data_IF_745971766236
#
_entry.id   IF_745971766236
#
_cell.length_a   1.000
_cell.length_b   1.000
_cell.length_c   1.000
_cell.angle_alpha   90.00
_cell.angle_beta   90.00
_cell.angle_gamma   90.00
#
_symmetry.space_group_name_H-M   'P 1'
#
loop_
_entity.id
_entity.type
_entity.pdbx_description
1 polymer ?
#
# COMPACT_ATOMS: atom_id res chain seq x y z
N UNK A 1 21.19 23.00 11.82
CA UNK A 1 22.55 21.85 11.71
C UNK A 1 21.92 20.77 12.12
N UNK A 2 20.99 20.29 12.51
CA UNK A 2 20.28 18.98 13.33
C UNK A 2 19.78 18.49 12.13
N UNK A 3 19.09 18.76 10.69
CA UNK A 3 18.56 18.22 10.18
C UNK A 3 19.68 17.19 9.28
N UNK A 4 20.91 17.43 8.76
CA UNK A 4 21.64 16.48 8.24
C UNK A 4 22.13 15.73 8.90
N UNK A 5 22.30 15.41 10.59
CA UNK A 5 22.38 14.43 11.25
C UNK A 5 21.48 13.26 11.15
N UNK A 6 20.61 13.50 11.08
CA UNK A 6 19.04 12.99 11.44
C UNK A 6 19.21 12.03 10.04
N UNK A 7 19.23 12.79 8.96
CA UNK A 7 18.78 11.67 7.67
C UNK A 7 19.56 10.76 7.15
N UNK A 8 21.26 11.31 7.98
CA UNK A 8 22.33 10.47 7.69
C UNK A 8 22.28 8.80 8.59
N UNK A 9 21.28 9.37 9.83
CA UNK A 9 21.17 8.30 10.54
C UNK A 9 19.98 7.08 10.57
N UNK A 10 18.76 7.98 9.40
CA UNK A 10 17.71 7.18 9.20
C UNK A 10 18.21 7.01 8.18
N UNK A 11 19.25 6.74 7.27
CA UNK A 11 19.82 6.09 6.26
C UNK A 11 20.70 5.02 6.44
N UNK A 12 21.67 5.14 7.55
CA UNK A 12 22.31 4.07 7.95
C UNK A 12 21.02 3.06 8.99
N UNK A 13 20.63 3.40 9.72
CA UNK A 13 19.58 2.15 10.02
C UNK A 13 18.23 1.60 9.20
N UNK A 14 17.78 2.25 8.08
CA UNK A 14 17.06 1.49 7.11
C UNK A 14 18.30 0.85 6.08
N UNK A 15 19.38 1.14 6.07
CA UNK A 15 20.31 -0.10 5.71
C UNK A 15 20.56 -1.42 6.46
N UNK A 16 20.54 -1.05 7.78
CA UNK A 16 20.71 -2.43 8.97
C UNK A 16 19.18 -2.90 8.97
N UNK A 17 18.31 -2.09 8.65
CA UNK A 17 16.75 -3.13 8.54
C UNK A 17 16.84 -3.56 7.22
N UNK A 18 17.32 -3.49 6.62
CA UNK A 18 17.35 -4.22 4.87
C UNK A 18 18.35 -5.35 5.00
N UNK A 19 19.57 -5.39 5.95
CA UNK A 19 20.33 -6.41 6.27
C UNK A 19 19.34 -7.43 6.67
N UNK A 20 18.74 -7.02 7.52
CA UNK A 20 17.69 -7.89 8.78
C UNK A 20 16.39 -8.33 7.37
N UNK A 21 16.40 -7.52 7.03
CA UNK A 21 15.46 -8.34 5.76
C UNK A 21 16.07 -9.46 5.25
N UNK A 22 16.69 -9.12 4.26
CA UNK A 22 17.35 -10.19 3.59
C UNK A 22 17.81 -11.23 4.99
N UNK A 23 18.21 -11.66 5.79
CA UNK A 23 18.43 -12.78 6.89
C UNK A 23 17.37 -12.78 6.93
N UNK A 24 16.20 -12.38 7.31
CA UNK A 24 15.54 -12.94 7.78
C UNK A 24 14.21 -14.11 6.81
N UNK A 25 14.00 -13.17 5.47
CA UNK A 25 13.30 -13.67 4.54
C UNK A 25 14.13 -14.48 3.74
N UNK A 26 15.41 -14.22 3.31
CA UNK A 26 16.19 -14.87 2.18
C UNK A 26 17.46 -15.81 2.91
N UNK A 27 17.92 -15.72 3.99
CA UNK A 27 18.78 -16.53 4.76
C UNK A 27 20.25 -15.92 4.08
N UNK A 28 19.86 -14.96 3.89
CA UNK A 28 21.58 -14.29 3.24
C UNK A 28 21.12 -13.01 2.86
N UNK A 29 22.29 -12.31 2.91
CA UNK A 29 22.80 -10.94 2.18
C UNK A 29 24.01 -10.93 1.99
N UNK A 30 24.92 -9.80 0.80
CA UNK A 30 26.06 -9.67 0.08
C UNK A 30 26.00 -8.08 -0.13
N UNK A 31 27.50 -7.53 -0.46
CA UNK A 31 27.72 -6.12 -0.72
C UNK A 31 26.96 -5.84 -1.25
N UNK A 32 26.93 -6.48 -2.67
CA UNK A 32 25.96 -6.08 -3.85
C UNK A 32 24.67 -6.01 -3.93
N UNK A 33 23.84 -6.23 -2.83
CA UNK A 33 22.72 -5.96 -2.54
C UNK A 33 22.21 -4.65 -2.03
N UNK A 34 22.98 -4.42 -1.00
CA UNK A 34 23.19 -3.35 -0.64
C UNK A 34 23.47 -1.82 -1.36
N UNK A 35 24.14 -2.53 -2.29
CA UNK A 35 24.85 -1.54 -3.46
C UNK A 35 23.86 -1.04 -4.75
N UNK A 36 22.74 -2.40 -5.03
CA UNK A 36 22.07 -2.45 -5.71
C UNK A 36 20.76 -1.69 -5.03
N UNK A 37 20.33 -1.94 -3.83
CA UNK A 37 19.26 -0.96 -3.18
C UNK A 37 19.28 0.44 -3.07
N UNK A 38 20.38 0.77 -2.61
CA UNK A 38 21.24 1.64 -1.93
C UNK A 38 21.45 2.81 -2.51
N UNK A 39 22.43 2.37 -4.07
CA UNK A 39 23.06 3.24 -4.58
C UNK A 39 24.66 3.52 -3.68
N UNK A 40 25.24 2.92 -3.22
CA UNK A 40 26.54 2.76 -1.89
C UNK A 40 27.49 2.43 -2.92
N UNK A 41 28.30 3.05 -2.55
CA UNK A 41 30.05 2.24 -2.55
C UNK A 41 29.77 0.97 -1.70
N UNK A 42 30.78 -0.08 -2.68
CA UNK A 42 31.90 -0.99 -1.79
C UNK A 42 32.01 -1.36 -0.85
N UNK A 43 32.67 -0.09 -0.34
CA UNK A 43 33.06 0.58 1.14
C UNK A 43 32.21 0.69 2.26
N UNK A 44 31.50 1.57 1.27
CA UNK A 44 30.46 2.15 2.69
C UNK A 44 29.53 0.86 2.96
N UNK A 45 28.89 -0.41 1.98
CA UNK A 45 28.34 -1.57 2.30
C UNK A 45 28.86 -2.47 2.95
N UNK A 46 30.20 -2.84 2.57
CA UNK A 46 31.08 -3.32 3.84
C UNK A 46 31.39 -2.82 5.14
N UNK A 47 31.36 -1.42 5.59
CA UNK A 47 31.14 -0.55 6.74
C UNK A 47 30.06 -1.15 7.17
N UNK A 48 28.93 -0.96 6.77
CA UNK A 48 27.70 -1.31 7.48
C UNK A 48 27.33 -2.72 7.68
N UNK A 49 27.49 -3.78 6.95
CA UNK A 49 27.51 -5.07 7.17
C UNK A 49 28.70 -5.22 8.32
N UNK A 50 29.84 -5.01 8.51
CA UNK A 50 30.54 -5.12 9.64
C UNK A 50 30.35 -4.21 11.17
N UNK A 51 29.20 -2.90 10.75
CA UNK A 51 28.81 -2.47 11.58
C UNK A 51 27.16 -3.38 12.35
N UNK A 52 26.32 -3.94 11.41
CA UNK A 52 25.32 -4.77 11.86
C UNK A 52 26.21 -5.72 12.64
N UNK A 53 27.35 -6.89 12.01
CA UNK A 53 27.84 -7.43 12.57
C UNK A 53 28.80 -7.57 14.02
N UNK A 54 29.01 -6.13 14.16
CA UNK A 54 29.56 -5.46 15.59
C UNK A 54 28.23 -5.48 16.84
N UNK A 55 27.25 -5.12 15.92
CA UNK A 55 25.99 -5.47 17.26
C UNK A 55 25.06 -5.92 16.96
N UNK A 56 25.16 -7.64 16.30
CA UNK A 56 24.41 -8.70 16.59
C UNK A 56 25.56 -9.50 16.15
N UNK A 57 26.57 -9.99 17.30
CA UNK A 57 27.62 -11.18 16.32
C UNK A 57 26.67 -12.60 16.06
N UNK A 58 25.87 -12.83 16.47
CA UNK A 58 25.00 -14.06 16.28
C UNK A 58 23.77 -14.35 14.88
N UNK A 59 23.36 -13.11 14.60
CA UNK A 59 22.45 -12.99 13.99
C UNK A 59 23.21 -13.38 11.82
N UNK A 60 24.57 -12.86 12.00
CA UNK A 60 25.03 -14.13 10.71
C UNK A 60 26.56 -14.08 10.78
N UNK A 61 26.52 -15.08 10.02
CA UNK A 61 27.99 -15.41 9.57
C UNK A 61 28.45 -15.56 8.61
N UNK A 62 29.60 -15.57 7.43
CA UNK A 62 30.22 -15.09 6.85
C UNK A 62 30.57 -16.07 6.46
N UNK A 63 29.63 -16.55 5.44
CA UNK A 63 30.02 -18.10 4.56
C UNK A 63 31.02 -18.27 3.25
N UNK A 64 32.46 -18.58 3.46
CA UNK A 64 33.14 -18.79 2.29
C UNK A 64 32.94 -19.33 1.31
N UNK A 65 31.92 -20.43 1.42
CA UNK A 65 31.74 -21.10 0.15
C UNK A 65 30.81 -20.38 -0.39
N UNK A 66 29.65 -20.07 -0.55
CA UNK A 66 28.72 -19.54 -0.58
C UNK A 66 29.33 -17.74 -1.07
N UNK A 67 30.27 -17.46 -0.35
CA UNK A 67 30.85 -16.16 -0.52
C UNK A 67 29.72 -15.12 -0.07
N UNK A 68 29.28 -14.99 1.03
CA UNK A 68 27.94 -14.25 1.27
C UNK A 68 27.35 -14.30 3.18
N UNK A 69 27.29 -13.39 3.65
CA UNK A 69 26.82 -13.88 4.88
C UNK A 69 25.41 -14.30 4.45
N UNK A 70 25.26 -15.43 5.25
CA UNK A 70 24.23 -16.38 5.88
C UNK A 70 23.33 -16.07 7.64
N UNK A 71 22.28 -16.14 7.80
CA UNK A 71 21.74 -16.40 8.60
C UNK A 71 22.26 -17.26 9.74
N UNK A 72 21.89 -16.37 11.25
CA UNK A 72 22.62 -17.19 11.99
C UNK A 72 21.86 -18.08 12.55
N UNK A 73 22.04 -19.35 13.51
CA UNK A 73 20.64 -20.42 13.92
C UNK A 73 20.32 -19.58 14.72
N UNK A 74 20.81 -18.34 16.02
CA UNK A 74 20.32 -17.49 16.91
C UNK A 74 19.34 -15.98 16.46
N UNK A 75 19.20 -16.29 15.16
CA UNK A 75 18.85 -14.71 14.53
C UNK A 75 17.82 -13.86 15.47
N UNK A 76 17.95 -13.11 15.56
CA UNK A 76 16.94 -11.90 16.18
C UNK A 76 16.94 -10.81 15.98
N UNK A 77 16.20 -9.94 14.91
CA UNK A 77 16.00 -9.02 14.77
C UNK A 77 16.10 -7.46 15.51
N UNK A 78 17.22 -6.67 15.41
CA UNK A 78 17.56 -5.26 15.97
C UNK A 78 16.49 -4.26 15.54
N UNK A 79 16.50 -4.13 14.66
CA UNK A 79 15.82 -3.30 13.96
C UNK A 79 14.02 -3.41 12.76
N UNK A 80 14.41 -4.42 12.25
CA UNK A 80 13.20 -5.42 11.99
C UNK A 80 11.88 -5.68 12.08
N UNK A 81 10.90 -5.45 12.22
CA UNK A 81 10.02 -5.77 12.93
C UNK A 81 8.94 -7.04 12.07
N UNK A 82 9.31 -8.29 11.61
CA UNK A 82 8.88 -9.24 10.81
C UNK A 82 7.60 -9.01 10.29
N UNK A 83 6.66 -8.44 9.34
CA UNK A 83 5.63 -8.81 9.24
C UNK A 83 5.41 -9.25 7.91
N UNK A 84 4.74 -10.67 7.57
CA UNK A 84 4.02 -11.05 6.85
C UNK A 84 3.15 -10.19 5.64
N UNK A 85 2.62 -9.83 6.47
CA UNK A 85 1.24 -9.15 5.28
C UNK A 85 1.91 -7.85 4.78
N UNK A 86 2.99 -7.21 5.18
CA UNK A 86 3.99 -6.63 4.28
C UNK A 86 4.60 -6.84 3.27
N UNK A 87 4.90 -7.94 3.58
CA UNK A 87 5.81 -8.60 2.60
C UNK A 87 5.20 -9.46 1.50
N UNK A 88 3.57 -9.84 2.07
CA UNK A 88 2.50 -10.34 0.53
C UNK A 88 2.61 -8.87 0.18
N UNK A 89 2.20 -8.10 0.86
CA UNK A 89 1.72 -6.90 0.22
C UNK A 89 2.73 -6.09 -0.86
N UNK A 90 3.91 -6.24 -0.27
CA UNK A 90 5.23 -6.27 -2.11
C UNK A 90 5.14 -6.80 -2.97
N UNK A 91 4.61 -8.37 -2.73
CA UNK A 91 4.01 -9.16 -3.79
C UNK A 91 3.11 -8.95 -4.88
N UNK A 92 2.12 -8.34 -4.15
CA UNK A 92 0.75 -8.32 -4.46
C UNK A 92 1.53 -6.38 -5.32
N UNK A 93 1.91 -5.69 -4.82
CA UNK A 93 2.21 -4.35 -5.43
C UNK A 93 3.25 -4.55 -7.00
N UNK A 94 3.72 -5.71 -6.38
CA UNK A 94 4.54 -5.88 -8.24
C UNK A 94 3.65 -6.59 -8.89
N UNK A 95 3.05 -7.60 -8.91
CA UNK A 95 1.42 -7.96 -9.55
C UNK A 95 0.89 -7.04 -10.08
N UNK A 96 0.36 -6.26 -9.48
CA UNK A 96 -0.74 -5.04 -9.65
C UNK A 96 0.29 -4.03 -10.79
N UNK A 97 1.70 -4.07 -10.87
CA UNK A 97 2.17 -3.16 -11.61
C UNK A 97 2.50 -2.17 -10.68
N UNK A 98 2.25 -1.78 -9.55
CA UNK A 98 2.19 -0.41 -8.53
C UNK A 98 3.58 -0.60 -7.93
N UNK A 99 4.62 -1.02 -7.82
CA UNK A 99 5.59 -1.61 -7.68
C UNK A 99 6.66 -1.75 -8.69
N UNK A 100 8.10 -2.02 -8.91
CA UNK A 100 9.02 -2.78 -9.76
C UNK A 100 9.96 -3.73 -8.49
N UNK A 101 9.95 -4.64 -9.21
CA UNK A 101 11.17 -5.88 -8.30
C UNK A 101 12.23 -4.89 -7.27
N UNK A 102 12.59 -3.66 -8.37
CA UNK A 102 13.92 -2.88 -7.40
C UNK A 102 13.48 -1.72 -6.58
N UNK A 103 12.00 -1.44 -6.47
CA UNK A 103 11.85 -0.53 -5.92
C UNK A 103 11.35 -1.53 -4.35
N UNK A 104 10.78 -2.59 -4.73
CA UNK A 104 11.17 -3.53 -2.98
C UNK A 104 12.46 -4.01 -2.46
N UNK A 105 12.22 -4.80 -1.27
CA UNK A 105 13.60 -5.76 -0.69
C UNK A 105 13.74 -6.97 -0.95
N UNK A 106 12.72 -7.31 -1.91
CA UNK A 106 12.65 -8.87 -2.06
C UNK A 106 13.57 -8.72 -3.33
N UNK A 107 14.28 -9.49 -3.15
CA UNK A 107 15.94 -9.84 -4.16
C UNK A 107 15.77 -10.91 -4.50
N UNK A 108 14.42 -11.75 -4.31
CA UNK A 108 14.40 -13.26 -5.22
C UNK A 108 12.77 -13.55 -4.73
N UNK A 109 12.16 -13.30 -5.74
CA UNK A 109 10.41 -13.08 -5.43
C UNK A 109 10.68 -14.74 -5.87
N UNK A 110 9.83 -15.66 -4.48
CA UNK A 110 8.79 -16.59 -4.65
C UNK A 110 8.22 -17.10 -6.27
N UNK A 111 7.99 -18.06 -5.94
CA UNK A 111 6.74 -18.32 -7.05
C UNK A 111 5.30 -17.99 -6.75
N UNK A 112 5.07 -16.88 -7.66
CA UNK A 112 3.33 -16.60 -6.74
C UNK A 112 2.39 -15.96 -7.68
N UNK A 113 1.30 -16.16 -8.05
CA UNK A 113 0.04 -15.68 -8.74
C UNK A 113 -0.76 -15.39 -8.07
N UNK A 114 -1.31 -14.22 -8.74
CA UNK A 114 -2.84 -13.05 -8.13
C UNK A 114 -3.89 -13.39 -9.18
N UNK A 115 -5.05 -13.19 -8.76
CA UNK A 115 -5.97 -13.25 -9.29
C UNK A 115 -5.95 -11.83 -10.29
N UNK A 116 -5.87 -11.46 -11.51
CA UNK A 116 -5.66 -10.39 -12.03
C UNK A 116 -7.55 -9.60 -11.97
N UNK A 117 -7.28 -8.11 -11.02
CA UNK A 117 -8.60 -7.58 -11.12
C UNK A 117 -9.17 -6.88 -12.33
N UNK A 118 -10.00 -7.08 -12.59
CA UNK A 118 -10.35 -6.70 -13.96
C UNK A 118 -10.51 -4.97 -13.97
N UNK A 119 -9.85 -3.92 -13.01
CA UNK A 119 -10.16 -2.70 -13.06
C UNK A 119 -9.54 -1.95 -14.45
N UNK A 120 -10.58 -0.80 -14.41
CA UNK A 120 -11.10 0.08 -15.41
C UNK A 120 -9.67 1.19 -15.04
N UNK A 121 -8.73 1.61 -15.37
CA UNK A 121 -7.68 2.82 -14.98
C UNK A 121 -8.33 3.72 -14.44
N UNK A 122 -8.00 4.67 -13.01
CA UNK A 122 -8.47 5.55 -13.25
C UNK A 122 -7.86 6.69 -13.38
N UNK A 123 -8.51 7.93 -14.63
CA UNK A 123 -7.97 8.53 -15.25
C UNK A 123 -7.03 9.81 -14.27
N UNK A 124 -5.81 10.20 -14.40
CA UNK A 124 -5.24 10.51 -13.04
C UNK A 124 -5.84 12.62 -13.24
N UNK A 125 -6.16 12.84 -14.32
CA UNK A 125 -6.88 14.37 -14.47
C UNK A 125 -7.77 14.59 -13.97
N UNK A 126 -8.64 13.06 -13.85
CA UNK A 126 -10.30 12.84 -13.15
C UNK A 126 -10.13 12.75 -11.22
N UNK A 127 -8.86 11.81 -11.05
CA UNK A 127 -8.64 11.79 -10.20
C UNK A 127 -8.26 13.27 -9.19
N UNK A 128 -7.46 14.53 -9.77
CA UNK A 128 -6.81 15.17 -9.48
C UNK A 128 -7.86 16.27 -9.00
N UNK A 129 -9.19 16.20 -10.22
CA UNK A 129 -10.33 17.25 -10.26
C UNK A 129 -11.15 16.87 -8.77
N UNK A 130 -11.16 15.28 -8.92
CA UNK A 130 -12.00 15.04 -7.46
C UNK A 130 -11.86 15.59 -6.07
N UNK A 131 -10.40 15.19 -5.77
CA UNK A 131 -9.67 15.71 -4.94
C UNK A 131 -8.97 16.90 -4.68
N UNK A 132 -9.26 17.95 -5.32
CA UNK A 132 -9.25 19.17 -5.80
C UNK A 132 -10.60 20.06 -4.91
N UNK A 133 -11.51 19.07 -5.54
CA UNK A 133 -12.92 19.81 -4.98
C UNK A 133 -13.67 19.77 -3.98
N UNK A 134 -13.13 18.28 -3.36
CA UNK A 134 -12.91 17.60 -1.91
C UNK A 134 -12.16 19.14 -1.11
N UNK A 135 -11.06 19.02 -1.44
CA UNK A 135 -10.20 20.37 -0.75
C UNK A 135 -10.74 21.43 -0.70
N UNK A 136 -11.54 22.07 -1.68
CA UNK A 136 -11.83 24.09 -1.73
C UNK A 136 -13.32 23.71 -2.16
N UNK A 137 -14.57 22.79 -1.37
CA UNK A 137 -15.76 22.09 -1.47
C UNK A 137 -16.25 22.84 -2.76
N UNK A 138 -15.71 22.47 -3.18
CA UNK A 138 -16.70 22.38 -4.73
C UNK A 138 -17.40 21.20 -5.56
N UNK A 139 -18.48 21.29 -5.99
CA UNK A 139 -19.16 20.59 -6.71
C UNK A 139 -18.83 20.42 -8.43
N UNK A 140 -18.75 19.19 -8.95
CA UNK A 140 -18.55 18.95 -10.19
C UNK A 140 -19.56 18.31 -10.77
N UNK A 141 -19.49 18.97 -12.15
CA UNK A 141 -20.43 18.39 -13.15
C UNK A 141 -19.52 16.88 -13.90
N UNK A 142 -20.09 15.94 -13.38
CA UNK A 142 -19.59 14.65 -14.33
C UNK A 142 -20.69 13.93 -15.31
N UNK A 143 -20.07 13.67 -16.36
CA UNK A 143 -20.19 12.40 -17.11
C UNK A 143 -20.01 10.83 -16.44
N UNK A 144 -21.06 10.62 -15.91
CA UNK A 144 -20.73 9.19 -15.14
C UNK A 144 -22.10 8.08 -15.81
N UNK A 145 -21.24 6.59 -15.87
CA UNK A 145 -22.07 5.63 -16.66
C UNK A 145 -22.74 4.82 -15.46
N UNK A 146 -23.56 4.83 -15.15
CA UNK A 146 -24.71 3.90 -14.46
C UNK A 146 -24.91 2.44 -14.42
N UNK A 147 -24.62 1.60 -13.87
CA UNK A 147 -25.27 0.29 -14.10
C UNK A 147 -26.52 0.50 -14.23
N UNK A 148 -27.73 1.13 -13.85
CA UNK A 148 -28.95 1.45 -14.12
C UNK A 148 -29.05 2.01 -14.97
N UNK A 149 -28.46 2.51 -16.00
CA UNK A 149 -29.13 3.36 -16.98
C UNK A 149 -28.06 3.02 -18.17
N UNK A 150 -28.58 2.56 -19.30
CA UNK A 150 -27.58 2.34 -20.55
C UNK A 150 -26.55 3.26 -20.98
N UNK A 151 -27.29 4.61 -21.21
CA UNK A 151 -26.63 5.59 -20.94
C UNK A 151 -25.68 6.47 -20.70
N UNK A 152 -24.51 7.10 -20.45
CA UNK A 152 -23.87 8.05 -19.43
C UNK A 152 -24.59 9.41 -19.35
N UNK A 153 -24.22 10.39 -18.46
CA UNK A 153 -25.37 11.28 -17.91
C UNK A 153 -24.83 11.97 -17.15
N UNK A 154 -24.45 13.22 -17.74
CA UNK A 154 -24.04 14.57 -17.00
C UNK A 154 -24.93 14.83 -15.60
N UNK A 155 -24.17 15.10 -14.49
CA UNK A 155 -24.82 14.85 -13.10
C UNK A 155 -23.88 16.28 -12.14
N UNK A 156 -24.52 16.42 -11.23
CA UNK A 156 -23.68 17.31 -10.42
C UNK A 156 -23.42 16.91 -9.62
N UNK A 157 -22.40 16.61 -8.49
CA UNK A 157 -22.34 15.92 -7.38
C UNK A 157 -21.13 16.80 -6.79
N UNK A 158 -21.73 16.73 -5.25
CA UNK A 158 -20.61 17.35 -4.22
C UNK A 158 -19.44 16.66 -3.59
N UNK A 159 -18.49 16.32 -4.58
CA UNK A 159 -17.81 15.20 -3.10
C UNK A 159 -16.76 15.51 -2.16
N UNK A 160 -17.07 14.52 -1.17
CA UNK A 160 -16.38 14.85 0.09
C UNK A 160 -15.34 14.02 0.80
N UNK A 161 -15.52 12.93 0.29
CA UNK A 161 -14.51 11.49 0.55
C UNK A 161 -14.23 10.91 -0.31
N UNK A 162 -13.29 9.91 -0.57
CA UNK A 162 -12.65 9.17 -1.12
C UNK A 162 -12.71 7.79 -0.22
N UNK A 163 -13.36 6.60 -0.67
CA UNK A 163 -13.65 5.38 -0.12
C UNK A 163 -12.72 3.88 -1.10
N UNK A 164 -12.51 3.26 -0.63
CA UNK A 164 -11.67 2.03 -1.28
C UNK A 164 -12.45 0.68 -0.86
N UNK A 165 -13.44 -0.05 -1.26
CA UNK A 165 -14.34 -1.38 -0.82
C UNK A 165 -13.62 -2.58 -0.54
N UNK A 166 -12.08 -2.83 -1.12
CA UNK A 166 -11.33 -3.82 -0.92
C UNK A 166 -11.64 -3.85 -2.41
N UNK A 167 -11.39 -3.39 -3.55
CA UNK A 167 -11.86 -4.11 -4.57
C UNK A 167 -11.60 -2.63 -5.82
N UNK A 168 -12.15 -1.81 -5.60
CA UNK A 168 -12.44 -0.26 -6.27
C UNK A 168 -12.58 0.78 -5.33
N UNK A 169 -12.30 2.01 -6.11
CA UNK A 169 -12.19 3.23 -5.69
C UNK A 169 -13.43 4.09 -5.88
N UNK A 170 -14.00 4.57 -4.80
CA UNK A 170 -14.85 5.36 -4.72
C UNK A 170 -15.16 6.76 -4.52
N UNK A 171 -15.78 7.64 -4.93
CA UNK A 171 -15.49 9.00 -4.33
C UNK A 171 -17.25 9.16 -3.83
N UNK A 172 -17.07 9.36 -2.07
CA UNK A 172 -18.73 9.58 -1.38
C UNK A 172 -18.90 11.15 -1.82
N UNK A 173 -19.86 11.38 -2.48
CA UNK A 173 -20.55 12.57 -2.75
C UNK A 173 -22.12 12.97 -2.31
N UNK A 174 -22.29 14.04 -2.25
CA UNK A 174 -24.19 14.42 -3.03
C UNK A 174 -24.54 14.80 -4.19
N UNK A 175 -25.49 13.71 -4.25
CA UNK A 175 -25.91 13.80 -5.75
C UNK A 175 -26.94 14.94 -6.35
N UNK A 176 -27.16 16.23 -6.67
CA UNK A 176 -27.90 17.07 -6.80
C UNK A 176 -29.14 16.44 -7.53
N UNK A 177 -29.24 15.56 -8.65
CA UNK A 177 -30.21 14.57 -9.13
C UNK A 177 -30.99 14.21 -7.96
N UNK A 178 -30.44 13.36 -7.42
CA UNK A 178 -31.01 11.95 -6.35
C UNK A 178 -31.23 12.85 -5.03
N UNK A 179 -30.88 14.18 -4.69
CA UNK A 179 -30.71 14.66 -3.21
C UNK A 179 -30.37 13.57 -2.21
N UNK A 180 -29.14 12.88 -2.22
CA UNK A 180 -28.61 12.39 -1.17
C UNK A 180 -27.28 11.93 -1.44
N UNK A 181 -26.58 12.05 -0.59
CA UNK A 181 -25.22 10.78 -0.45
C UNK A 181 -24.63 10.01 -0.93
N UNK A 182 -24.39 9.79 -1.70
CA UNK A 182 -23.80 8.34 -1.91
C UNK A 182 -22.41 7.91 -2.81
N UNK A 183 -22.05 6.87 -3.34
CA UNK A 183 -21.05 6.36 -3.50
C UNK A 183 -21.26 6.20 -5.47
N UNK A 184 -19.58 7.28 -5.84
CA UNK A 184 -19.50 6.84 -7.62
C UNK A 184 -18.25 6.42 -8.26
N UNK A 185 -18.15 5.84 -8.62
CA UNK A 185 -17.33 4.68 -8.74
C UNK A 185 -16.23 5.95 -10.02
N UNK A 186 -14.98 6.13 -9.25
CA UNK A 186 -14.37 7.27 -9.82
C UNK A 186 -13.82 6.46 -11.63
N UNK A 187 -13.63 4.97 -11.67
CA UNK A 187 -13.63 4.86 -13.02
C UNK A 187 -14.59 4.68 -14.40
N UNK A 188 -15.80 4.97 -13.27
CA UNK A 188 -17.38 5.13 -14.24
C UNK A 188 -17.32 7.03 -14.61
N UNK A 189 -16.81 7.87 -14.29
CA UNK A 189 -16.32 9.20 -14.38
C UNK A 189 -15.80 9.12 -15.94
N UNK A 190 -16.16 9.38 -16.76
CA UNK A 190 -16.03 9.47 -18.14
C UNK A 190 -15.47 11.23 -18.44
N UNK A 191 -16.14 11.86 -18.03
CA UNK A 191 -15.81 13.39 -18.27
C UNK A 191 -15.70 13.98 -17.05
N UNK A 192 -15.29 15.15 -17.19
CA UNK A 192 -15.62 16.40 -15.53
C UNK A 192 -15.83 17.49 -16.85
N UNK A 193 -16.90 18.52 -16.65
CA UNK A 193 -17.10 19.71 -17.67
C UNK A 193 -16.80 20.93 -17.25
N UNK A 194 -17.02 21.30 -15.85
CA UNK A 194 -17.46 22.39 -15.28
C UNK A 194 -17.36 21.93 -13.51
N UNK A 195 -17.33 22.94 -12.68
CA UNK A 195 -17.09 23.30 -11.52
C UNK A 195 -17.89 24.51 -10.78
N UNK A 196 -17.75 24.03 -9.30
CA UNK A 196 -18.99 25.55 -8.99
C UNK A 196 -18.85 25.11 -7.53
N UNK A 197 -18.87 26.23 -6.29
CA UNK A 197 -18.82 26.05 -5.15
C UNK A 197 -20.10 25.62 -4.81
N UNK A 198 -19.64 24.39 -3.70
CA UNK A 198 -20.68 23.18 -3.07
C UNK A 198 -21.29 24.22 -1.33
N UNK A 199 -22.12 24.58 -1.47
CA UNK A 199 -22.81 25.03 0.23
C UNK A 199 -23.43 23.65 1.34
N UNK A 200 -22.87 22.57 -0.11
CA UNK A 200 -23.35 20.86 0.93
C UNK A 200 -22.53 20.59 1.87
N UNK A 201 -22.68 20.21 3.25
CA UNK A 201 -22.02 20.28 4.67
C UNK A 201 -22.28 18.72 4.51
N UNK A 202 -20.78 18.39 4.70
CA UNK A 202 -20.22 16.63 4.58
C UNK A 202 -20.53 16.05 5.76
N UNK A 203 -20.81 17.11 7.01
CA UNK A 203 -21.48 16.23 8.51
C UNK A 203 -22.89 16.10 8.04
N UNK A 204 -23.78 16.28 7.09
CA UNK A 204 -25.15 15.62 7.16
C UNK A 204 -24.83 14.29 6.42
N UNK A 205 -23.90 13.77 6.32
CA UNK A 205 -23.53 12.40 5.63
C UNK A 205 -23.87 11.74 6.84
N UNK A 206 -24.93 11.40 7.30
CA UNK A 206 -24.79 10.22 8.31
C UNK A 206 -24.42 9.05 8.82
N UNK A 207 -24.28 8.19 7.52
CA UNK A 207 -24.12 7.03 6.43
C UNK A 207 -22.77 6.53 7.04
N UNK A 208 -21.82 7.75 6.27
CA UNK A 208 -20.59 8.00 6.17
C UNK A 208 -20.16 8.56 7.51
N UNK A 209 -20.14 8.99 8.40
CA UNK A 209 -19.80 9.10 9.98
C UNK A 209 -19.77 8.02 10.69
N UNK A 210 -21.21 7.35 10.64
CA UNK A 210 -21.50 5.99 11.57
C UNK A 210 -20.55 4.83 11.57
N UNK A 211 -19.89 4.72 12.62
CA UNK A 211 -19.21 3.25 12.04
C UNK A 211 -19.95 2.15 13.00
N UNK A 212 -19.91 0.89 12.35
CA UNK A 212 -20.85 -0.09 12.24
C UNK A 212 -19.77 -1.27 12.42
N UNK A 213 -19.71 -1.98 13.79
CA UNK A 213 -19.33 -3.13 14.20
C UNK A 213 -19.81 -4.32 13.33
N UNK A 214 -19.77 -5.05 12.51
CA UNK A 214 -19.89 -6.15 11.37
C UNK A 214 -19.54 -7.05 12.77
N UNK A 215 -19.89 -8.22 13.11
CA UNK A 215 -19.29 -9.69 13.98
C UNK A 215 -19.08 -10.84 12.46
N UNK A 216 -18.27 -11.06 12.15
CA UNK A 216 -18.04 -12.16 11.28
C UNK A 216 -17.63 -13.29 12.23
N UNK A 217 -18.71 -14.25 12.03
CA UNK A 217 -18.71 -15.67 12.76
C UNK A 217 -18.45 -16.92 11.35
N UNK A 218 -17.27 -17.78 12.20
CA UNK A 218 -17.96 -19.08 11.27
C UNK A 218 -19.29 -19.73 11.07
N UNK A 219 -19.62 -20.37 9.67
CA UNK A 219 -20.97 -20.69 9.40
C UNK A 219 -21.41 -21.78 10.39
N UNK A 220 -22.56 -21.22 11.27
CA UNK A 220 -23.56 -22.31 12.20
C UNK A 220 -22.84 -23.60 11.87
N UNK A 221 -23.68 -24.16 10.74
CA UNK A 221 -23.32 -25.47 10.64
C UNK A 221 -21.78 -26.13 10.46
N UNK A 222 -20.52 -25.33 10.81
CA UNK A 222 -19.44 -26.30 10.86
C UNK A 222 -19.28 -26.99 12.14
N UNK A 223 -19.07 -28.15 11.65
CA UNK A 223 -18.13 -28.83 13.00
C UNK A 223 -17.02 -27.81 13.88
N UNK A 224 -16.71 -28.02 15.28
CA UNK A 224 -15.93 -27.48 15.98
C UNK A 224 -14.43 -27.21 15.54
N UNK A 225 -13.74 -28.37 14.96
CA UNK A 225 -12.79 -28.59 14.31
C UNK A 225 -12.17 -28.23 13.28
N UNK A 226 -13.18 -27.75 12.19
CA UNK A 226 -13.55 -26.90 10.82
C UNK A 226 -13.34 -25.21 11.64
N UNK A 227 -14.31 -25.18 12.73
CA UNK A 227 -14.24 -23.36 13.42
C UNK A 227 -13.01 -23.30 13.54
N UNK A 228 -12.23 -23.78 14.49
CA UNK A 228 -10.80 -24.38 14.95
C UNK A 228 -9.71 -23.79 13.59
N UNK A 229 -10.02 -24.27 12.54
CA UNK A 229 -9.50 -24.12 11.52
C UNK A 229 -9.79 -22.42 10.82
N UNK A 230 -10.39 -21.59 11.16
CA UNK A 230 -11.29 -20.63 10.76
C UNK A 230 -10.44 -19.24 11.45
N UNK A 231 -9.92 -19.37 12.79
CA UNK A 231 -9.79 -18.53 13.35
C UNK A 231 -7.83 -18.48 13.52
#
# INVERSE_FOLDING_TARGET
MAAGNADFRWGVERRLEFIEFRLFWEGRVNRSDLMATFGISVNQASADLNRYLGMAPDNMRYDKSARTYVRGDRFEPLFLRPDPASYLSQLRSICDGIATQEETWIGQLPAFDTVPSPVRGIDAHTLRRVIEAIRTRQALEVEYQSLSSPAPRWRWIAPHAIAFDGFRWHTRAWCFIDSCFKDFLLARTLGIRSTRPSEIDANEDTDWHTNVTLEIGPHPGLSDAQKKGLC
#
